data_IF_924616027683
#
_entry.id   IF_924616027683
#
_cell.length_a   1.000
_cell.length_b   1.000
_cell.length_c   1.000
_cell.angle_alpha   90.00
_cell.angle_beta   90.00
_cell.angle_gamma   90.00
#
_symmetry.space_group_name_H-M   'P 1'
#
loop_
_entity.id
_entity.type
_entity.pdbx_description
1 polymer ?
#
# COMPACT_ATOMS: atom_id res chain seq x y z
N UNK A 1 -17.24 -13.67 -29.94
CA UNK A 1 -16.52 -14.43 -28.25
C UNK A 1 -15.43 -12.96 -27.71
N UNK A 2 -16.68 -12.67 -27.17
CA UNK A 2 -15.54 -11.16 -26.39
C UNK A 2 -14.87 -11.66 -25.35
N UNK A 3 -13.77 -11.69 -24.89
CA UNK A 3 -13.20 -12.27 -24.17
C UNK A 3 -13.23 -11.32 -22.91
N UNK A 4 -14.04 -11.58 -21.54
CA UNK A 4 -14.46 -10.81 -20.54
C UNK A 4 -13.40 -10.43 -20.07
N UNK A 5 -13.07 -9.16 -20.04
CA UNK A 5 -11.91 -8.52 -19.25
C UNK A 5 -12.23 -8.45 -17.96
N UNK A 6 -11.12 -9.14 -17.18
CA UNK A 6 -10.86 -9.60 -16.08
C UNK A 6 -11.01 -8.21 -14.94
N UNK A 7 -11.45 -8.12 -14.33
CA UNK A 7 -11.53 -6.49 -13.83
C UNK A 7 -10.21 -7.24 -12.62
N UNK A 8 -9.49 -7.04 -12.56
CA UNK A 8 -8.29 -7.34 -11.27
C UNK A 8 -8.55 -6.15 -10.18
N UNK A 9 -9.34 -6.80 -9.15
CA UNK A 9 -9.81 -6.48 -8.18
C UNK A 9 -9.15 -5.29 -7.19
N UNK A 10 -7.96 -5.13 -7.80
CA UNK A 10 -7.48 -4.26 -6.73
C UNK A 10 -6.09 -3.71 -7.53
N UNK A 11 -6.46 -3.79 -9.05
CA UNK A 11 -5.91 -2.72 -10.03
C UNK A 11 -6.16 -1.14 -10.39
N UNK A 12 -7.32 -0.73 -10.01
CA UNK A 12 -8.10 0.45 -10.14
C UNK A 12 -7.14 2.00 -9.72
N UNK A 13 -6.98 2.81 -10.51
CA UNK A 13 -6.65 4.27 -9.84
C UNK A 13 -6.74 4.51 -8.39
N UNK A 14 -8.03 4.22 -7.88
CA UNK A 14 -8.21 4.06 -6.63
C UNK A 14 -8.04 3.48 -5.37
N UNK A 15 -7.34 2.40 -5.90
CA UNK A 15 -6.91 1.26 -5.18
C UNK A 15 -6.02 1.72 -3.33
N UNK A 16 -5.84 3.17 -3.32
CA UNK A 16 -5.33 3.72 -2.12
C UNK A 16 -5.97 5.06 -1.46
N UNK A 17 -7.23 5.12 -1.80
CA UNK A 17 -7.73 6.24 -1.93
C UNK A 17 -8.76 6.22 -0.40
N UNK A 18 -8.99 4.66 -0.61
CA UNK A 18 -9.72 4.37 0.80
C UNK A 18 -8.82 3.90 1.77
N UNK A 19 -7.46 4.36 1.94
CA UNK A 19 -6.49 3.89 2.76
C UNK A 19 -5.79 4.56 3.98
N UNK A 20 -5.86 4.24 4.82
CA UNK A 20 -5.59 5.31 6.32
C UNK A 20 -3.96 5.85 5.65
N UNK A 21 -4.23 7.28 6.29
CA UNK A 21 -2.79 8.38 5.64
C UNK A 21 -1.99 8.24 7.17
N UNK A 22 -1.28 7.42 7.30
CA UNK A 22 -0.32 7.60 8.04
C UNK A 22 1.21 8.56 8.16
N UNK A 23 1.50 9.37 8.77
CA UNK A 23 2.71 10.55 9.30
C UNK A 23 4.06 10.06 9.55
N UNK A 24 4.38 9.24 8.34
CA UNK A 24 5.83 8.33 8.50
C UNK A 24 6.72 9.27 7.44
N UNK A 25 7.91 9.17 8.03
CA UNK A 25 9.17 9.82 7.18
C UNK A 25 9.07 8.46 5.58
N UNK A 26 9.41 8.59 4.70
CA UNK A 26 9.58 7.77 3.42
C UNK A 26 10.86 7.19 3.93
N UNK A 27 11.49 5.97 3.57
CA UNK A 27 12.89 5.42 3.79
C UNK A 27 13.63 5.86 2.70
N UNK A 28 12.63 6.73 1.50
CA UNK A 28 14.08 6.67 0.16
C UNK A 28 14.34 7.91 0.12
N UNK A 29 15.95 7.51 -0.04
CA UNK A 29 16.79 8.75 0.31
C UNK A 29 16.71 9.62 -1.40
N UNK A 30 16.35 11.01 -0.93
CA UNK A 30 15.60 11.67 -2.01
C UNK A 30 14.50 12.29 -1.77
N UNK A 31 13.32 11.46 -1.13
CA UNK A 31 12.24 11.84 -0.77
C UNK A 31 11.82 12.31 0.54
N UNK A 32 11.61 13.60 0.79
CA UNK A 32 11.40 13.97 1.89
C UNK A 32 9.69 14.18 2.93
N UNK A 33 8.94 13.40 1.81
CA UNK A 33 7.56 12.89 2.39
C UNK A 33 7.48 12.16 3.44
N UNK A 34 6.17 13.28 4.17
CA UNK A 34 6.11 13.07 5.45
C UNK A 34 4.88 12.38 5.84
N UNK A 35 3.92 12.21 4.73
CA UNK A 35 2.80 11.18 4.57
C UNK A 35 3.02 10.06 3.63
N UNK A 36 2.33 8.91 4.52
CA UNK A 36 2.04 7.72 3.81
C UNK A 36 0.80 7.18 3.66
N UNK A 37 0.63 6.49 2.66
CA UNK A 37 -0.64 5.45 2.95
C UNK A 37 -0.31 4.41 3.30
N UNK A 38 -1.02 4.00 4.82
CA UNK A 38 -0.64 2.90 5.39
C UNK A 38 -1.69 1.97 5.42
N UNK A 39 -1.41 0.63 5.56
CA UNK A 39 -2.53 -0.52 6.05
C UNK A 39 -2.17 -1.66 6.18
N UNK A 40 -2.85 -2.63 6.77
CA UNK A 40 -2.51 -3.51 7.37
C UNK A 40 -3.11 -4.92 7.17
N UNK A 41 -2.48 -5.67 6.94
CA UNK A 41 -2.83 -7.21 6.26
C UNK A 41 -2.28 -8.73 6.21
N UNK A 42 -3.25 -8.74 6.89
CA UNK A 42 -2.62 -10.50 7.89
C UNK A 42 -2.55 -11.55 5.80
N UNK A 43 -1.25 -11.75 5.89
CA UNK A 43 -1.16 -12.20 4.68
C UNK A 43 -0.41 -13.35 4.85
N UNK A 44 -0.44 -14.13 6.12
CA UNK A 44 0.22 -15.74 6.53
C UNK A 44 -0.85 -15.59 7.67
N UNK A 45 -0.91 -17.14 8.28
CA UNK A 45 -1.72 -17.76 9.36
C UNK A 45 -1.58 -16.69 10.74
N UNK A 46 -2.64 -17.30 11.33
CA UNK A 46 -3.40 -15.98 12.43
C UNK A 46 -2.95 -16.14 13.28
N UNK A 47 -1.39 -17.34 13.56
CA UNK A 47 -0.27 -17.21 14.37
C UNK A 47 0.83 -15.89 14.16
N UNK A 48 1.03 -15.61 12.81
CA UNK A 48 2.20 -14.26 12.84
C UNK A 48 1.63 -12.77 12.56
N UNK A 49 2.36 -11.92 13.13
CA UNK A 49 1.70 -10.63 13.50
C UNK A 49 1.26 -9.99 12.53
N UNK A 50 0.63 -9.06 12.58
CA UNK A 50 -0.12 -8.23 11.06
C UNK A 50 1.30 -7.57 10.18
N UNK A 51 1.27 -7.74 8.62
CA UNK A 51 2.35 -7.04 8.12
C UNK A 51 1.55 -5.49 7.97
N UNK A 52 2.72 -5.21 8.13
CA UNK A 52 2.07 -3.40 7.35
C UNK A 52 2.60 -2.93 6.11
N UNK A 53 1.49 -2.31 5.58
CA UNK A 53 2.49 -1.65 4.14
C UNK A 53 2.23 -0.40 4.28
N UNK A 54 3.21 0.10 3.46
CA UNK A 54 3.03 1.46 3.60
C UNK A 54 3.27 2.12 2.40
N UNK A 55 2.93 3.02 1.59
CA UNK A 55 3.27 3.81 0.42
C UNK A 55 3.48 5.24 0.48
N UNK A 56 4.38 5.65 -0.01
CA UNK A 56 4.27 7.17 0.01
C UNK A 56 3.61 7.70 -0.90
N UNK A 57 3.16 9.03 0.14
CA UNK A 57 2.43 9.72 -1.15
C UNK A 57 3.11 10.69 -2.63
N UNK A 58 4.42 10.73 -1.98
CA UNK A 58 5.23 11.76 -2.66
C UNK A 58 5.65 11.44 -3.98
N UNK A 59 6.63 10.54 -3.46
CA UNK A 59 7.21 9.01 -4.51
C UNK A 59 6.59 8.18 -5.68
N UNK A 60 5.46 7.94 -4.38
CA UNK A 60 4.89 6.53 -5.13
C UNK A 60 5.34 5.34 -4.14
N UNK A 61 6.87 5.01 -3.93
CA UNK A 61 7.56 4.08 -2.89
C UNK A 61 6.58 3.32 -1.87
N UNK A 62 6.92 1.74 -2.07
CA UNK A 62 5.90 1.07 -0.99
C UNK A 62 7.37 0.38 -0.65
N UNK A 63 7.05 0.72 0.70
CA UNK A 63 7.49 -0.81 2.10
C UNK A 63 6.49 -0.89 2.93
N UNK A 64 7.32 -2.58 2.98
CA UNK A 64 6.34 -3.27 4.27
C UNK A 64 7.39 -3.21 5.64
N UNK A 65 6.49 -3.62 6.73
CA UNK A 65 6.77 -3.91 8.30
C UNK A 65 6.67 -4.73 8.74
N UNK A 66 6.78 -5.77 9.35
CA UNK A 66 6.73 -6.77 10.45
C UNK A 66 7.43 -7.17 11.27
#
# INVERSE_FOLDING_TARGET
MVRKEVDDMLGGKGSWDNVDQTSILCPVEGCNGQKAYFYQLQIRSADEPMTSFYKCVDCGFQWREN
#
